data_IF_451468378446
#
_entry.id   IF_451468378446
#
_cell.length_a   1.000
_cell.length_b   1.000
_cell.length_c   1.000
_cell.angle_alpha   90.00
_cell.angle_beta   90.00
_cell.angle_gamma   90.00
#
_symmetry.space_group_name_H-M   'P 1'
#
loop_
_entity.id
_entity.type
_entity.pdbx_description
1 polymer ?
#
# COMPACT_ATOMS: atom_id res chain seq x y z
N UNK A 1 -16.33 16.54 -63.69
CA UNK A 1 -16.79 15.95 -62.89
C UNK A 1 -17.13 14.82 -61.97
N UNK A 2 -16.90 14.77 -61.07
CA UNK A 2 -16.66 13.05 -60.14
C UNK A 2 -15.53 11.82 -60.13
N UNK A 3 -14.52 12.39 -59.28
CA UNK A 3 -13.68 11.44 -58.95
C UNK A 3 -14.28 10.81 -57.28
N UNK A 4 -14.74 9.46 -57.33
CA UNK A 4 -14.96 8.99 -56.10
C UNK A 4 -14.36 9.21 -55.18
N UNK A 5 -14.77 9.44 -53.76
CA UNK A 5 -13.92 9.78 -52.65
C UNK A 5 -14.46 7.96 -51.92
N UNK A 6 -12.96 7.33 -52.01
CA UNK A 6 -12.73 6.41 -51.32
C UNK A 6 -12.61 6.94 -49.51
N UNK A 7 -14.08 6.63 -49.05
CA UNK A 7 -13.69 6.38 -47.30
C UNK A 7 -13.33 5.25 -46.82
N UNK A 8 -12.00 5.54 -46.52
CA UNK A 8 -11.02 4.61 -45.61
C UNK A 8 -12.47 4.61 -43.90
N UNK A 9 -12.77 3.39 -44.62
CA UNK A 9 -13.16 3.09 -43.06
C UNK A 9 -11.84 2.38 -41.85
N UNK A 10 -11.74 3.93 -40.87
CA UNK A 10 -10.76 2.92 -39.67
C UNK A 10 -11.67 2.03 -39.12
N UNK A 11 -11.54 0.91 -39.42
CA UNK A 11 -11.85 0.12 -38.38
C UNK A 11 -10.75 0.23 -36.83
N UNK A 12 -11.48 0.84 -36.07
CA UNK A 12 -11.01 0.94 -34.41
C UNK A 12 -11.22 -0.78 -34.07
N UNK A 13 -9.45 -0.76 -33.56
CA UNK A 13 -9.39 -2.37 -33.86
C UNK A 13 -9.91 -2.14 -32.14
N UNK A 14 -10.99 -2.77 -31.91
CA UNK A 14 -11.17 -2.96 -30.34
C UNK A 14 -10.83 -4.05 -29.64
N UNK A 15 -9.33 -4.11 -29.28
CA UNK A 15 -8.19 -4.79 -28.38
C UNK A 15 -9.17 -5.16 -27.55
N UNK A 16 -10.56 -5.98 -27.07
CA UNK A 16 -10.47 -6.45 -25.96
C UNK A 16 -9.71 -7.31 -25.33
N UNK A 17 -9.87 -7.57 -23.67
CA UNK A 17 -8.83 -8.59 -23.90
C UNK A 17 -9.29 -10.25 -23.55
N UNK A 18 -8.57 -10.80 -24.15
CA UNK A 18 -8.97 -11.98 -24.26
C UNK A 18 -9.96 -13.10 -22.88
N UNK A 19 -11.08 -12.97 -23.24
CA UNK A 19 -11.73 -13.62 -21.99
C UNK A 19 -11.70 -15.45 -22.96
N UNK A 20 -10.86 -16.12 -21.93
CA UNK A 20 -10.70 -17.86 -22.83
C UNK A 20 -11.97 -18.54 -21.78
N UNK A 21 -12.62 -18.61 -22.62
CA UNK A 21 -13.75 -19.29 -21.45
C UNK A 21 -15.10 -20.18 -22.32
N UNK A 22 -15.61 -21.39 -22.05
CA UNK A 22 -16.28 -22.67 -22.96
C UNK A 22 -18.07 -21.69 -22.67
N UNK A 23 -18.61 -22.14 -23.98
CA UNK A 23 -19.45 -21.91 -24.03
C UNK A 23 -20.38 -23.45 -24.89
N UNK A 24 -21.59 -23.97 -23.94
CA UNK A 24 -22.68 -24.81 -25.07
C UNK A 24 -23.36 -23.55 -25.63
N UNK A 25 -23.80 -24.34 -27.43
CA UNK A 25 -24.57 -23.23 -27.95
C UNK A 25 -25.83 -24.45 -27.28
N UNK A 26 -27.16 -23.29 -27.28
CA UNK A 26 -28.47 -23.98 -27.85
C UNK A 26 -29.05 -23.89 -29.05
N UNK A 27 -30.04 -24.46 -29.08
CA UNK A 27 -31.02 -24.49 -30.37
C UNK A 27 -32.09 -23.18 -30.05
N UNK A 28 -32.44 -22.76 -29.48
CA UNK A 28 -33.26 -21.43 -29.46
C UNK A 28 -32.46 -19.99 -30.00
N UNK A 29 -33.67 -20.03 -30.92
CA UNK A 29 -33.38 -18.43 -31.93
C UNK A 29 -33.05 -17.20 -31.15
N UNK A 30 -32.53 -16.27 -30.89
CA UNK A 30 -32.17 -15.33 -30.13
C UNK A 30 -31.72 -15.42 -28.86
N UNK A 31 -31.65 -16.48 -28.46
CA UNK A 31 -30.94 -17.05 -26.98
C UNK A 31 -29.28 -16.75 -26.84
N UNK A 32 -28.92 -16.19 -25.67
CA UNK A 32 -27.70 -16.07 -25.72
C UNK A 32 -27.09 -17.48 -24.31
N UNK A 33 -26.08 -17.81 -24.69
CA UNK A 33 -25.10 -19.06 -24.06
C UNK A 33 -24.43 -18.28 -23.26
N UNK A 34 -23.98 -18.52 -21.58
CA UNK A 34 -23.09 -17.99 -20.69
C UNK A 34 -21.99 -18.36 -21.11
N UNK A 35 -20.58 -17.45 -21.25
CA UNK A 35 -19.33 -18.10 -20.93
C UNK A 35 -18.97 -18.62 -19.95
N UNK A 36 -18.57 -19.25 -19.52
CA UNK A 36 -17.80 -19.93 -18.36
C UNK A 36 -16.23 -20.24 -18.64
N UNK A 37 -15.79 -19.31 -17.49
CA UNK A 37 -14.67 -18.94 -17.40
C UNK A 37 -14.26 -19.78 -16.16
N UNK A 38 -13.17 -20.86 -16.25
CA UNK A 38 -12.74 -21.88 -15.45
C UNK A 38 -12.47 -20.42 -13.89
N UNK A 39 -10.81 -20.03 -14.46
CA UNK A 39 -10.39 -19.17 -13.45
C UNK A 39 -10.49 -17.82 -13.93
N UNK A 40 -10.57 -17.00 -12.92
CA UNK A 40 -10.89 -15.55 -13.25
C UNK A 40 -9.72 -15.04 -11.98
N UNK A 41 -8.82 -14.56 -12.48
CA UNK A 41 -7.73 -13.80 -12.09
C UNK A 41 -7.96 -12.03 -11.16
N UNK A 42 -8.21 -12.22 -9.84
CA UNK A 42 -8.23 -10.49 -9.79
C UNK A 42 -6.91 -9.91 -8.88
N UNK A 43 -6.91 -9.14 -9.19
CA UNK A 43 -5.43 -8.21 -8.41
C UNK A 43 -5.75 -7.07 -8.09
N UNK A 44 -6.09 -6.73 -6.87
CA UNK A 44 -6.16 -5.52 -6.14
C UNK A 44 -5.04 -5.00 -5.44
N UNK A 45 -5.18 -3.54 -6.06
CA UNK A 45 -4.49 -2.75 -4.98
C UNK A 45 -4.43 -1.14 -4.41
N UNK A 46 -4.77 -1.84 -2.79
CA UNK A 46 -5.32 -0.40 -2.08
C UNK A 46 -4.36 0.46 -1.53
N UNK A 47 -4.22 1.70 -2.58
CA UNK A 47 -2.73 2.07 -2.28
C UNK A 47 -3.15 3.06 -0.65
N UNK A 48 -2.25 3.66 0.16
CA UNK A 48 -1.80 3.87 1.50
C UNK A 48 -2.64 5.57 1.57
N UNK A 49 -3.26 5.82 2.58
CA UNK A 49 -4.46 6.91 3.08
C UNK A 49 -3.21 8.21 2.63
N UNK A 50 -4.12 9.18 1.48
CA UNK A 50 -3.52 10.26 1.00
C UNK A 50 -2.94 10.05 -0.15
N UNK A 51 -2.88 9.05 -0.66
CA UNK A 51 -1.98 8.39 -1.95
C UNK A 51 -3.01 8.42 -2.88
N UNK A 52 -2.38 8.45 -4.04
CA UNK A 52 -3.36 8.82 -5.45
C UNK A 52 -2.23 8.74 -6.28
N UNK A 53 -2.40 7.71 -7.32
CA UNK A 53 -1.63 7.69 -8.25
C UNK A 53 -2.41 8.40 -9.72
N UNK A 54 -3.46 8.76 -10.04
CA UNK A 54 -3.95 9.47 -10.93
C UNK A 54 -3.95 10.88 -10.79
N UNK A 55 -3.53 11.57 -9.26
CA UNK A 55 -3.17 12.41 -8.77
C UNK A 55 -1.52 13.04 -9.00
N UNK A 56 -0.71 11.74 -8.76
CA UNK A 56 0.25 12.17 -9.02
C UNK A 56 1.06 12.20 -10.37
N UNK A 57 0.09 11.31 -11.18
CA UNK A 57 0.27 11.67 -13.00
C UNK A 57 -0.16 12.94 -13.57
N UNK A 58 -1.27 13.28 -12.61
CA UNK A 58 -2.01 14.91 -13.59
C UNK A 58 -0.98 15.73 -13.17
N UNK A 59 -0.11 15.99 -11.91
CA UNK A 59 0.98 16.87 -11.41
C UNK A 59 -0.08 18.21 -10.90
N UNK A 60 0.75 19.21 -10.10
CA UNK A 60 0.19 20.11 -9.43
C UNK A 60 -0.87 20.81 -10.84
N UNK A 61 -2.17 20.74 -10.19
CA UNK A 61 -3.26 21.42 -10.84
C UNK A 61 -4.17 22.14 -9.88
N UNK A 62 -4.03 21.53 -8.83
CA UNK A 62 -4.85 22.41 -7.24
C UNK A 62 -3.84 22.78 -6.14
N UNK A 63 -4.17 24.25 -5.81
CA UNK A 63 -3.71 24.22 -4.60
C UNK A 63 -4.35 23.76 -3.44
N UNK A 64 -3.50 23.47 -1.87
CA UNK A 64 -4.29 22.85 -1.50
C UNK A 64 -4.33 20.75 -1.04
N UNK A 65 -3.58 19.98 -1.90
CA UNK A 65 -3.88 18.70 -2.41
C UNK A 65 -2.84 17.83 -1.98
N UNK A 66 -2.03 17.02 -0.92
CA UNK A 66 -1.52 16.61 -0.75
C UNK A 66 -1.21 14.96 -1.62
N UNK A 67 -1.85 14.62 -1.79
CA UNK A 67 -1.61 13.50 -3.25
C UNK A 67 -1.39 13.77 -4.12
N UNK A 68 -1.60 14.85 -4.94
CA UNK A 68 -1.36 15.51 -6.13
C UNK A 68 0.40 15.84 -5.84
N UNK A 69 1.30 16.23 -4.85
CA UNK A 69 2.14 16.54 -4.76
C UNK A 69 3.10 15.47 -4.35
N UNK A 70 2.45 14.21 -3.39
CA UNK A 70 3.12 13.32 -3.16
C UNK A 70 4.22 12.59 -4.21
N UNK A 71 4.74 11.44 -4.01
CA UNK A 71 5.09 10.89 -5.51
C UNK A 71 4.32 9.58 -5.24
N UNK A 72 4.61 8.17 -6.11
CA UNK A 72 3.95 7.43 -6.10
C UNK A 72 4.61 6.74 -4.95
N UNK A 73 3.16 5.67 -4.20
CA UNK A 73 3.54 4.32 -3.23
C UNK A 73 4.10 3.44 -3.97
N UNK A 74 4.60 2.51 -3.38
CA UNK A 74 4.95 1.12 -3.49
C UNK A 74 3.42 -0.11 -4.30
N UNK A 75 2.01 0.61 -3.56
CA UNK A 75 1.42 0.27 -4.30
C UNK A 75 0.85 0.44 -5.53
N UNK A 76 0.58 1.91 -5.93
CA UNK A 76 0.89 2.43 -7.33
C UNK A 76 1.78 2.00 -8.16
N UNK A 77 3.02 1.50 -7.54
CA UNK A 77 4.23 1.00 -8.50
C UNK A 77 4.16 0.06 -8.69
N UNK A 78 3.51 -1.07 -7.90
CA UNK A 78 3.16 -2.53 -8.55
C UNK A 78 1.92 -2.07 -9.35
N UNK A 79 0.81 -1.49 -9.24
CA UNK A 79 -0.39 -1.53 -10.49
C UNK A 79 0.36 -1.07 -11.73
N UNK A 80 0.93 0.08 -11.55
CA UNK A 80 1.70 0.89 -12.84
C UNK A 80 2.97 0.02 -13.76
N UNK A 81 3.32 -1.12 -13.09
CA UNK A 81 4.40 -1.97 -13.55
C UNK A 81 3.86 -3.45 -13.87
N UNK A 82 2.44 -3.59 -13.53
CA UNK A 82 1.48 -4.60 -14.14
C UNK A 82 1.77 -4.85 -15.92
N UNK A 83 2.25 -6.15 -15.84
CA UNK A 83 2.32 -6.73 -17.04
C UNK A 83 0.31 -6.46 -18.12
N UNK A 84 0.47 -6.23 -19.33
CA UNK A 84 -0.87 -6.16 -19.31
C UNK A 84 -1.43 -7.45 -20.36
N UNK A 85 -2.59 -7.59 -21.22
CA UNK A 85 -2.69 -8.55 -21.87
C UNK A 85 -2.24 -10.13 -21.49
N UNK A 86 -2.69 -9.88 -20.37
CA UNK A 86 -2.75 -11.64 -19.33
C UNK A 86 -4.47 -11.76 -19.57
N UNK A 87 -4.87 -13.13 -20.27
CA UNK A 87 -5.91 -13.67 -20.28
C UNK A 87 -6.62 -13.63 -18.85
N UNK A 88 -8.02 -13.14 -18.85
CA UNK A 88 -8.96 -14.02 -17.58
C UNK A 88 -8.32 -13.37 -15.94
N UNK A 89 -7.59 -12.15 -16.15
CA UNK A 89 -6.99 -11.62 -15.50
C UNK A 89 -7.59 -10.02 -15.66
N UNK A 90 -8.17 -9.36 -14.29
CA UNK A 90 -8.54 -8.26 -13.57
C UNK A 90 -7.57 -7.91 -12.55
N UNK A 91 -7.39 -6.14 -13.25
CA UNK A 91 -6.85 -5.32 -12.12
C UNK A 91 -7.57 -4.00 -11.95
N UNK A 92 -7.72 -4.12 -10.19
CA UNK A 92 -8.07 -2.79 -9.84
C UNK A 92 -7.61 -2.11 -8.86
N UNK A 93 -7.10 -0.63 -9.33
CA UNK A 93 -6.41 0.02 -8.51
C UNK A 93 -7.49 0.45 -7.53
N UNK A 94 -7.20 1.08 -6.47
CA UNK A 94 -7.90 2.09 -4.90
C UNK A 94 -7.11 2.89 -4.43
N UNK A 95 -7.72 4.06 -5.26
CA UNK A 95 -6.94 5.15 -3.98
C UNK A 95 -7.13 5.38 -2.63
N UNK A 96 -6.06 5.76 -2.17
CA UNK A 96 -5.80 5.84 -1.06
C UNK A 96 -7.01 6.63 -0.25
N UNK A 97 -7.86 6.57 1.13
CA UNK A 97 -8.65 7.24 1.79
C UNK A 97 -8.32 8.64 2.23
N UNK A 98 -9.50 9.37 2.36
CA UNK A 98 -8.94 10.92 1.67
C UNK A 98 -8.90 11.56 0.58
N UNK A 99 -8.27 11.25 -0.55
CA UNK A 99 -8.14 11.34 -1.76
C UNK A 99 -9.29 11.29 -2.92
N UNK A 100 -9.30 11.82 -3.79
CA UNK A 100 -10.49 12.04 -4.97
C UNK A 100 -10.36 10.91 -5.67
N UNK A 101 -11.62 10.20 -6.21
CA UNK A 101 -11.53 9.02 -7.08
C UNK A 101 -11.32 9.74 -8.45
N UNK A 102 -10.20 8.46 -9.52
CA UNK A 102 -9.92 8.44 -10.37
C UNK A 102 -11.47 8.69 -11.47
N UNK A 103 -11.34 9.11 -12.60
CA UNK A 103 -12.17 9.15 -13.89
C UNK A 103 -11.97 8.51 -14.56
N UNK A 104 -13.04 7.27 -15.63
CA UNK A 104 -12.37 6.96 -16.42
C UNK A 104 -12.33 7.83 -17.68
N UNK A 105 -10.49 7.52 -18.39
CA UNK A 105 -10.50 8.70 -19.41
C UNK A 105 -10.81 7.75 -20.40
N UNK A 106 -11.83 8.10 -21.54
CA UNK A 106 -12.53 7.76 -22.70
C UNK A 106 -11.47 8.19 -23.85
N UNK A 107 -10.10 8.37 -23.38
CA UNK A 107 -8.83 8.22 -24.98
C UNK A 107 -7.56 6.92 -23.88
N UNK A 108 -7.95 6.51 -22.92
CA UNK A 108 -6.94 5.62 -22.57
C UNK A 108 -7.67 4.65 -21.90
N UNK A 109 -7.05 3.51 -21.59
CA UNK A 109 -7.82 2.14 -21.02
C UNK A 109 -7.54 2.42 -19.51
N UNK A 110 -6.92 3.32 -18.92
CA UNK A 110 -6.64 3.74 -17.49
C UNK A 110 -7.50 4.68 -16.95
N UNK A 111 -8.09 4.53 -15.91
CA UNK A 111 -8.60 5.75 -15.14
C UNK A 111 -7.48 7.22 -14.97
N UNK A 112 -7.79 8.51 -15.39
CA UNK A 112 -7.11 9.80 -14.92
C UNK A 112 -7.44 10.19 -13.75
N UNK A 113 -6.59 11.49 -13.63
CA UNK A 113 -7.05 12.28 -12.34
C UNK A 113 -8.55 13.12 -12.41
N UNK A 114 -9.73 13.30 -11.78
CA UNK A 114 -10.86 13.72 -11.85
C UNK A 114 -10.81 15.27 -12.00
N UNK A 115 -9.66 15.59 -11.49
CA UNK A 115 -9.10 16.83 -10.77
C UNK A 115 -9.69 17.84 -10.00
N UNK A 116 -10.03 16.57 -9.28
CA UNK A 116 -11.36 17.11 -7.76
C UNK A 116 -9.40 17.43 -5.94
N UNK A 117 -10.35 18.35 -5.53
CA UNK A 117 -8.71 17.96 -4.29
C UNK A 117 -9.57 17.03 -3.31
N UNK A 118 -8.63 16.80 -2.06
CA UNK A 118 -8.10 15.99 -1.51
C UNK A 118 -9.81 16.30 -0.48
N UNK A 119 -10.35 15.19 0.11
CA UNK A 119 -11.26 15.37 0.89
C UNK A 119 -10.92 14.80 2.25
N UNK A 120 -10.00 16.56 2.91
CA UNK A 120 -9.47 16.37 4.06
C UNK A 120 -10.55 15.87 4.70
N UNK A 121 -11.86 16.34 4.93
CA UNK A 121 -12.78 16.45 5.99
C UNK A 121 -13.27 14.94 6.53
N UNK A 122 -13.00 13.91 5.75
CA UNK A 122 -13.13 12.52 6.49
C UNK A 122 -11.80 11.90 6.88
N UNK A 123 -10.69 12.26 6.67
CA UNK A 123 -9.46 11.27 7.49
C UNK A 123 -9.50 11.44 8.64
N UNK A 124 -10.11 12.43 9.33
CA UNK A 124 -9.72 12.56 10.71
C UNK A 124 -10.90 11.62 12.05
N UNK A 125 -11.90 10.67 11.23
CA UNK A 125 -12.67 10.35 12.31
C UNK A 125 -13.39 8.79 12.06
N UNK A 126 -12.70 8.53 10.96
CA UNK A 126 -12.82 6.59 11.29
C UNK A 126 -13.76 6.20 10.36
N UNK A 127 -14.72 6.88 10.95
CA UNK A 127 -16.60 6.45 10.77
C UNK A 127 -17.16 7.33 9.42
N UNK A 128 -17.91 6.81 8.93
CA UNK A 128 -19.04 7.69 7.97
C UNK A 128 -17.86 6.80 6.42
N UNK A 129 -18.60 7.95 5.46
CA UNK A 129 -18.33 7.60 4.01
C UNK A 129 -17.13 7.40 3.46
N UNK A 130 -16.04 7.56 4.25
CA UNK A 130 -14.43 7.48 3.85
C UNK A 130 -13.92 6.23 4.89
N UNK A 131 -14.43 5.89 5.16
CA UNK A 131 -13.60 4.62 6.77
C UNK A 131 -13.83 3.61 5.87
N UNK A 132 -12.75 2.22 6.48
CA UNK A 132 -12.30 1.02 5.75
C UNK A 132 -13.78 0.24 5.43
N UNK A 133 -14.67 0.47 5.87
CA UNK A 133 -15.61 -0.42 5.91
C UNK A 133 -16.31 -0.05 4.22
N UNK A 134 -16.40 1.34 4.18
CA UNK A 134 -17.08 2.45 3.08
C UNK A 134 -16.07 2.08 1.78
N UNK A 135 -14.67 2.03 1.93
CA UNK A 135 -13.24 2.01 1.03
C UNK A 135 -13.85 0.49 0.90
N UNK A 136 -14.13 -0.96 1.27
CA UNK A 136 -13.78 -2.17 0.83
C UNK A 136 -15.33 -2.45 -0.15
N UNK A 137 -16.34 -1.65 0.27
CA UNK A 137 -17.54 -1.36 -0.03
C UNK A 137 -17.95 -0.92 -1.70
N UNK A 138 -16.83 0.48 -1.74
CA UNK A 138 -16.59 0.72 -3.61
C UNK A 138 -15.58 -0.39 -4.44
N UNK A 139 -14.68 -1.03 -3.46
CA UNK A 139 -14.22 -2.30 -4.21
C UNK A 139 -14.57 -3.18 -4.92
N UNK A 140 -15.30 -3.34 -4.08
CA UNK A 140 -16.61 -4.41 -5.07
C UNK A 140 -17.12 -3.45 -5.85
N UNK A 141 -17.83 -2.31 -5.87
CA UNK A 141 -18.28 -1.72 -7.12
C UNK A 141 -17.63 -1.15 -8.01
N UNK A 142 -16.26 -1.33 -7.71
CA UNK A 142 -15.06 -0.85 -8.17
C UNK A 142 -14.90 -2.27 -9.70
N UNK A 143 -14.62 -3.02 -8.94
CA UNK A 143 -14.63 -4.66 -9.39
C UNK A 143 -15.66 -5.13 -10.42
N UNK A 144 -17.02 -4.63 -10.34
CA UNK A 144 -17.58 -5.04 -11.13
C UNK A 144 -17.91 -4.08 -12.28
N UNK A 145 -18.13 -2.70 -12.17
CA UNK A 145 -17.45 -1.53 -13.23
C UNK A 145 -16.70 -2.56 -13.87
N UNK A 146 -14.87 -2.81 -13.26
CA UNK A 146 -14.00 -3.39 -14.67
C UNK A 146 -14.64 -4.63 -14.58
N UNK A 147 -15.54 -5.16 -14.39
CA UNK A 147 -16.14 -6.51 -14.86
C UNK A 147 -16.94 -6.36 -16.85
N UNK A 148 -17.59 -5.55 -16.07
CA UNK A 148 -18.71 -5.00 -17.40
C UNK A 148 -18.01 -4.22 -18.04
N UNK A 149 -16.72 -3.04 -17.99
CA UNK A 149 -16.28 -2.73 -18.86
C UNK A 149 -15.29 -3.46 -19.91
N UNK A 150 -14.55 -4.56 -19.19
CA UNK A 150 -13.64 -5.91 -19.73
C UNK A 150 -14.79 -6.68 -20.67
N UNK A 151 -15.78 -7.06 -20.30
CA UNK A 151 -16.22 -8.04 -20.57
C UNK A 151 -17.42 -8.18 -20.94
N UNK A 152 -18.03 -6.56 -21.35
CA UNK A 152 -19.83 -5.94 -21.41
C UNK A 152 -20.65 -6.85 -21.43
N UNK A 153 -20.63 -8.13 -20.55
CA UNK A 153 -21.98 -8.98 -19.95
C UNK A 153 -21.50 -9.68 -18.72
N UNK A 154 -22.67 -10.06 -18.24
CA UNK A 154 -22.15 -11.07 -16.66
C UNK A 154 -21.41 -12.26 -17.50
N UNK A 155 -20.25 -12.54 -16.70
CA UNK A 155 -19.59 -14.05 -17.11
C UNK A 155 -19.96 -15.20 -15.72
N UNK A 156 -20.01 -16.05 -16.17
CA UNK A 156 -19.95 -17.26 -15.22
C UNK A 156 -18.46 -17.59 -14.94
N UNK A 157 -18.20 -17.43 -13.70
CA UNK A 157 -16.75 -18.16 -13.14
C UNK A 157 -16.63 -19.24 -12.43
N UNK A 158 -15.77 -20.35 -12.37
CA UNK A 158 -16.15 -21.80 -11.75
C UNK A 158 -15.66 -21.25 -10.09
N UNK A 159 -14.35 -20.51 -10.17
CA UNK A 159 -13.42 -20.07 -9.36
C UNK A 159 -12.45 -18.76 -9.98
N UNK A 160 -12.82 -17.97 -8.66
CA UNK A 160 -12.12 -16.48 -8.51
C UNK A 160 -11.29 -16.87 -7.57
N UNK A 161 -9.44 -16.25 -8.36
CA UNK A 161 -8.61 -16.09 -7.85
C UNK A 161 -8.08 -14.94 -7.23
N UNK A 162 -7.68 -14.28 -5.88
CA UNK A 162 -7.60 -13.06 -5.47
C UNK A 162 -6.03 -12.56 -4.99
N UNK A 163 -5.48 -12.02 -5.68
CA UNK A 163 -4.24 -11.75 -4.86
C UNK A 163 -4.79 -9.68 -4.86
N UNK A 164 -4.15 -9.51 -3.03
CA UNK A 164 -4.83 -8.58 -2.64
C UNK A 164 -3.58 -7.53 -2.04
N UNK A 165 -3.15 -6.02 -2.26
CA UNK A 165 -2.28 -5.34 -1.58
C UNK A 165 -2.70 -4.54 -1.14
N UNK A 166 -2.29 -3.92 0.14
CA UNK A 166 -2.57 -2.90 0.69
C UNK A 166 -1.27 -1.60 1.31
N UNK A 167 -1.37 -1.01 1.61
CA UNK A 167 -0.57 0.00 2.23
C UNK A 167 -1.33 0.74 3.38
N UNK A 168 -0.74 0.94 4.47
CA UNK A 168 -1.27 1.32 5.88
C UNK A 168 -2.45 1.35 6.36
N UNK A 169 -2.94 2.18 6.35
CA UNK A 169 -4.74 1.97 6.78
C UNK A 169 -5.35 1.37 5.58
N UNK A 170 -5.02 1.35 4.32
CA UNK A 170 -4.86 0.61 3.35
C UNK A 170 -5.09 -0.76 3.20
N UNK A 171 -3.58 -0.93 4.04
CA UNK A 171 -3.69 -2.71 4.46
C UNK A 171 -4.78 -3.35 5.42
N UNK A 172 -5.60 -2.37 6.06
CA UNK A 172 -6.30 -3.16 6.86
C UNK A 172 -7.48 -2.69 6.08
N UNK A 173 -8.05 -2.45 4.84
CA UNK A 173 -9.05 -2.31 3.84
C UNK A 173 -8.48 -4.08 3.11
N UNK A 174 -7.34 -3.96 3.03
CA UNK A 174 -7.44 -5.29 2.14
C UNK A 174 -7.60 -6.66 3.10
N UNK A 175 -6.83 -6.54 4.01
CA UNK A 175 -7.20 -7.56 5.40
C UNK A 175 -9.53 -7.90 5.76
N UNK A 176 -9.40 -6.88 5.50
CA UNK A 176 -11.43 -6.48 5.76
C UNK A 176 -12.20 -7.17 4.43
N UNK A 177 -11.58 -7.02 3.47
CA UNK A 177 -11.60 -7.44 2.21
C UNK A 177 -11.29 -8.71 1.52
N UNK A 178 -10.46 -9.61 1.71
CA UNK A 178 -10.18 -10.67 1.86
C UNK A 178 -11.09 -11.69 2.46
N UNK A 179 -11.66 -11.11 3.70
CA UNK A 179 -12.38 -11.75 4.90
C UNK A 179 -13.64 -11.60 4.42
N UNK A 180 -14.46 -10.33 3.44
CA UNK A 180 -15.57 -10.14 3.00
C UNK A 180 -15.48 -11.16 1.29
N UNK A 181 -14.83 -11.06 0.83
CA UNK A 181 -14.64 -12.17 -0.20
C UNK A 181 -15.19 -13.22 0.09
N UNK A 182 -14.32 -13.82 0.92
CA UNK A 182 -14.32 -14.88 1.12
C UNK A 182 -15.98 -15.72 1.70
N UNK A 183 -16.31 -14.95 2.86
CA UNK A 183 -17.66 -14.99 3.87
C UNK A 183 -19.23 -14.37 2.44
N UNK A 184 -18.94 -13.76 2.11
CA UNK A 184 -19.66 -13.00 1.49
C UNK A 184 -19.52 -12.93 -0.16
N UNK A 185 -19.07 -14.30 -0.87
CA UNK A 185 -19.18 -14.09 -2.66
C UNK A 185 -20.20 -13.60 -3.39
N UNK A 186 -21.08 -13.72 -2.90
CA UNK A 186 -22.94 -12.76 -3.42
C UNK A 186 -22.34 -11.51 -3.82
N UNK A 187 -21.35 -10.99 -2.91
CA UNK A 187 -21.12 -9.38 -3.93
C UNK A 187 -20.03 -9.42 -5.04
N UNK A 188 -19.70 -10.44 -5.48
CA UNK A 188 -19.52 -10.69 -6.89
C UNK A 188 -20.53 -10.80 -7.84
N UNK A 189 -21.70 -10.10 -8.20
CA UNK A 189 -22.48 -10.14 -8.51
C UNK A 189 -22.63 -10.33 -10.28
N UNK A 190 -21.45 -10.07 -10.75
CA UNK A 190 -21.66 -10.22 -12.18
C UNK A 190 -20.79 -11.82 -12.42
N UNK A 191 -20.18 -12.35 -11.36
CA UNK A 191 -19.55 -13.12 -11.74
C UNK A 191 -20.14 -14.71 -11.43
N UNK A 192 -21.44 -14.96 -11.02
CA UNK A 192 -22.14 -15.73 -10.80
C UNK A 192 -21.62 -16.67 -9.47
N UNK A 193 -20.53 -16.16 -8.53
CA UNK A 193 -19.89 -16.74 -7.52
C UNK A 193 -21.15 -16.62 -6.41
N UNK A 194 -21.52 -17.66 -5.77
CA UNK A 194 -22.78 -17.75 -4.74
C UNK A 194 -21.84 -18.78 -3.24
N UNK A 195 -21.12 -19.23 -3.57
CA UNK A 195 -20.33 -20.26 -2.77
C UNK A 195 -18.74 -19.68 -2.61
N UNK A 196 -18.42 -20.08 -0.76
CA UNK A 196 -17.35 -19.64 -0.65
C UNK A 196 -16.06 -20.01 -1.64
N UNK A 197 -16.62 -21.99 -1.19
CA UNK A 197 -15.29 -22.43 -2.27
C UNK A 197 -14.97 -21.88 -3.70
N UNK A 198 -15.78 -21.27 -4.07
CA UNK A 198 -15.51 -20.34 -5.45
C UNK A 198 -14.31 -19.25 -5.52
N UNK A 199 -14.54 -18.93 -4.03
CA UNK A 199 -12.82 -17.80 -4.04
C UNK A 199 -11.81 -18.30 -3.31
N UNK A 200 -11.09 -18.39 -3.94
CA UNK A 200 -9.74 -18.62 -3.93
C UNK A 200 -9.09 -17.32 -3.02
N UNK A 201 -8.55 -16.98 -1.96
CA UNK A 201 -7.49 -15.89 -1.30
C UNK A 201 -6.04 -16.61 -1.91
N UNK A 202 -5.25 -15.95 -2.97
CA UNK A 202 -3.96 -16.52 -3.52
C UNK A 202 -2.90 -15.99 -2.33
N UNK A 203 -2.76 -14.28 -2.64
CA UNK A 203 -1.91 -13.52 -1.95
C UNK A 203 -2.23 -12.47 -1.51
N UNK A 204 -2.12 -11.88 -0.09
CA UNK A 204 -1.72 -10.74 0.56
C UNK A 204 -0.59 -9.95 1.43
N UNK A 205 -0.49 -9.15 -0.07
CA UNK A 205 0.80 -8.01 0.09
C UNK A 205 0.91 -7.14 1.02
N UNK A 206 1.02 -6.95 1.92
CA UNK A 206 1.22 -6.01 3.23
C UNK A 206 1.98 -4.85 3.61
N UNK A 207 2.37 -3.98 3.29
CA UNK A 207 2.82 -2.77 3.85
C UNK A 207 2.65 -1.89 4.79
N UNK A 208 3.57 -2.20 6.34
CA UNK A 208 3.08 -1.38 7.41
C UNK A 208 1.69 -1.10 8.10
N UNK A 209 1.27 -2.47 8.26
CA UNK A 209 -0.71 -2.24 8.39
C UNK A 209 -0.58 -1.07 9.69
N UNK A 210 -1.40 0.00 10.00
CA UNK A 210 -1.78 0.65 10.70
C UNK A 210 -3.24 0.94 11.29
N UNK A 211 -3.55 0.13 11.82
CA UNK A 211 -5.31 0.01 12.24
C UNK A 211 -5.67 1.23 12.67
N UNK A 212 -4.79 1.83 13.96
CA UNK A 212 -5.84 2.70 14.35
C UNK A 212 -5.51 4.31 13.48
N UNK A 213 -6.82 4.79 14.17
CA UNK A 213 -7.06 6.13 14.38
C UNK A 213 -8.00 6.75 15.86
N UNK A 214 -7.57 6.86 17.09
CA UNK A 214 -8.40 6.72 18.50
C UNK A 214 -8.56 5.40 18.75
N UNK A 215 -7.76 5.69 19.84
CA UNK A 215 -7.82 4.70 21.77
C UNK A 215 -8.17 3.50 21.70
N UNK A 216 -8.97 2.23 20.49
CA UNK A 216 -8.85 1.53 21.10
C UNK A 216 -8.86 0.36 19.79
N UNK A 217 -7.86 0.05 20.09
CA UNK A 217 -7.48 -1.47 19.29
C UNK A 217 -8.18 -2.88 18.68
N UNK A 218 -8.96 -3.17 20.08
CA UNK A 218 -9.24 -4.35 20.40
C UNK A 218 -10.63 -4.54 19.77
N UNK A 219 -11.13 -3.15 19.63
CA UNK A 219 -12.72 -3.20 18.42
C UNK A 219 -12.10 -3.30 17.18
N UNK A 220 -11.44 -2.66 16.91
CA UNK A 220 -11.15 -3.04 15.01
C UNK A 220 -10.65 -4.44 14.23
N UNK A 221 -10.17 -5.23 15.68
CA UNK A 221 -9.93 -6.52 14.77
C UNK A 221 -11.06 -7.01 14.86
N UNK A 222 -12.05 -7.14 15.69
CA UNK A 222 -13.05 -7.65 15.62
C UNK A 222 -13.68 -7.64 14.71
N UNK A 223 -14.25 -5.83 14.73
CA UNK A 223 -15.30 -4.86 13.87
C UNK A 223 -14.71 -4.97 12.09
N UNK A 224 -13.78 -5.53 12.47
CA UNK A 224 -13.25 -4.98 10.43
C UNK A 224 -12.53 -6.31 9.97
N UNK A 225 -12.76 -7.84 11.21
CA UNK A 225 -12.28 -8.87 10.54
C UNK A 225 -11.05 -8.80 10.30
N UNK A 226 -10.21 -8.09 10.62
CA UNK A 226 -8.92 -8.35 10.21
C UNK A 226 -7.79 -9.44 10.97
N UNK A 227 -7.70 -10.27 11.57
CA UNK A 227 -7.59 -11.54 11.60
C UNK A 227 -7.55 -12.58 10.13
N UNK A 228 -6.77 -13.37 9.86
CA UNK A 228 -6.85 -14.46 8.85
C UNK A 228 -7.18 -15.75 9.67
N UNK A 229 -7.71 -16.32 10.71
CA UNK A 229 -7.72 -17.23 11.17
C UNK A 229 -8.67 -18.44 10.42
N UNK A 230 -9.58 -17.11 9.46
CA UNK A 230 -10.61 -18.29 9.36
C UNK A 230 -10.36 -18.95 7.83
N UNK A 231 -8.90 -18.69 7.35
CA UNK A 231 -8.13 -19.80 6.38
C UNK A 231 -7.42 -20.00 6.65
N UNK A 232 -7.46 -21.19 8.26
CA UNK A 232 -6.72 -22.32 8.99
C UNK A 232 -7.35 -23.47 8.47
N UNK A 233 -8.29 -23.88 8.06
CA UNK A 233 -8.62 -24.56 7.88
C UNK A 233 -9.11 -24.57 6.38
N UNK A 234 -8.39 -24.27 5.65
CA UNK A 234 -8.15 -24.59 4.03
C UNK A 234 -7.44 -25.03 3.83
N UNK A 235 -7.97 -25.99 2.66
CA UNK A 235 -7.05 -26.70 2.21
C UNK A 235 -5.76 -26.09 1.46
N UNK A 236 -6.42 -25.00 0.47
CA UNK A 236 -5.17 -24.28 0.21
C UNK A 236 -5.12 -23.26 0.41
N UNK A 237 -4.30 -22.25 1.83
CA UNK A 237 -4.25 -21.57 2.11
C UNK A 237 -3.51 -19.75 1.36
N UNK A 238 -4.23 -19.12 2.31
CA UNK A 238 -3.50 -17.76 1.23
C UNK A 238 -2.01 -17.44 1.70
N UNK A 239 -1.04 -17.37 0.87
CA UNK A 239 0.45 -16.56 1.08
C UNK A 239 -0.17 -14.95 1.77
N UNK A 240 0.37 -14.83 3.19
CA UNK A 240 0.39 -13.31 3.61
C UNK A 240 1.32 -13.31 3.93
N UNK A 241 1.67 -12.05 3.07
CA UNK A 241 3.39 -11.40 3.19
C UNK A 241 3.32 -10.07 3.47
N UNK A 242 3.67 -9.38 4.96
CA UNK A 242 3.95 -8.22 5.80
C UNK A 242 5.45 -7.71 5.92
N UNK A 243 5.17 -6.55 4.84
CA UNK A 243 6.82 -6.20 5.39
C UNK A 243 6.49 -4.65 6.31
N UNK A 244 7.34 -4.84 7.53
CA UNK A 244 7.31 -3.26 8.45
C UNK A 244 7.91 -2.70 8.60
N UNK A 245 7.50 -1.09 8.93
CA UNK A 245 8.70 -0.25 9.16
C UNK A 245 9.00 -0.77 10.34
N UNK A 246 10.37 -0.74 10.86
CA UNK A 246 11.55 -0.35 11.81
C UNK A 246 11.78 1.00 12.56
N UNK A 247 11.70 1.98 11.92
CA UNK A 247 11.89 3.23 12.77
C UNK A 247 10.76 4.38 12.19
N UNK A 248 9.49 3.82 12.55
CA UNK A 248 8.64 4.58 12.30
C UNK A 248 7.71 4.82 13.47
N UNK A 249 8.53 6.09 14.75
CA UNK A 249 8.02 6.46 16.07
C UNK A 249 7.14 6.83 16.12
N UNK A 250 5.98 7.68 15.19
CA UNK A 250 4.94 7.70 15.57
C UNK A 250 3.90 7.64 16.06
N UNK A 251 3.18 8.53 17.45
CA UNK A 251 2.26 7.93 18.35
C UNK A 251 0.94 7.01 17.95
N UNK A 252 0.67 7.44 16.42
CA UNK A 252 -0.45 7.33 16.25
C UNK A 252 -0.57 5.83 14.87
N UNK A 253 0.81 5.47 14.82
CA UNK A 253 1.39 4.61 13.62
C UNK A 253 1.85 3.37 14.09
N UNK A 254 0.93 2.60 15.06
CA UNK A 254 1.31 1.25 15.56
C UNK A 254 1.05 0.43 14.66
N UNK A 255 2.02 -1.38 14.58
CA UNK A 255 1.50 -1.40 14.02
C UNK A 255 0.55 -2.49 14.16
N UNK A 256 -0.29 -3.22 13.32
CA UNK A 256 -1.43 -4.57 13.55
C UNK A 256 -0.53 -5.65 12.59
N UNK A 257 -0.02 -6.74 13.63
CA UNK A 257 0.58 -8.19 13.23
C UNK A 257 -0.22 -8.36 12.05
N UNK A 258 0.60 -9.86 11.92
CA UNK A 258 -0.33 -11.05 10.75
C UNK A 258 -0.55 -12.16 11.82
N UNK A 259 -0.40 -12.35 12.55
CA UNK A 259 -0.27 -13.27 14.16
C UNK A 259 -0.66 -14.55 13.37
N UNK A 260 -2.51 -14.08 13.36
CA UNK A 260 -2.84 -15.27 12.74
C UNK A 260 -2.33 -16.12 11.46
N UNK A 261 -1.97 -15.28 10.69
CA UNK A 261 -1.41 -15.85 9.46
C UNK A 261 -0.05 -16.63 9.49
N UNK A 262 1.38 -16.17 10.86
CA UNK A 262 2.37 -16.69 10.66
C UNK A 262 1.29 -18.17 12.00
N UNK A 263 0.69 -18.15 12.63
CA UNK A 263 0.41 -19.44 13.42
C UNK A 263 -0.56 -20.20 12.61
N UNK A 264 -1.18 -19.78 11.90
CA UNK A 264 -2.22 -20.55 11.00
C UNK A 264 -1.46 -21.46 9.60
N UNK A 265 0.33 -20.77 9.71
CA UNK A 265 1.56 -21.68 8.98
C UNK A 265 0.98 -20.93 7.06
N UNK A 266 0.95 -19.64 7.03
CA UNK A 266 0.82 -19.05 5.47
C UNK A 266 1.66 -17.99 6.02
N UNK A 267 1.76 -17.33 6.62
CA UNK A 267 2.00 -15.79 6.88
C UNK A 267 3.64 -15.83 7.22
N UNK A 268 4.43 -14.77 6.76
CA UNK A 268 5.78 -14.39 6.54
C UNK A 268 5.57 -12.56 6.93
N UNK A 269 6.01 -12.18 8.16
CA UNK A 269 6.37 -10.99 8.26
C UNK A 269 7.90 -10.64 8.76
N UNK A 270 8.46 -9.48 7.89
CA UNK A 270 9.41 -9.30 7.97
C UNK A 270 9.99 -7.81 8.33
N UNK A 271 10.45 -7.48 8.93
CA UNK A 271 10.38 -5.91 9.31
C UNK A 271 12.02 -5.49 8.69
N UNK A 272 12.18 -4.41 8.12
CA UNK A 272 13.36 -3.33 7.57
C UNK A 272 13.88 -2.60 8.10
N UNK A 273 14.56 -1.54 8.49
CA UNK A 273 14.84 -0.13 8.95
C UNK A 273 14.46 0.88 7.59
N UNK A 274 13.83 1.84 8.25
CA UNK A 274 12.67 3.00 7.24
C UNK A 274 11.75 3.11 8.16
N UNK A 275 11.28 4.45 7.77
CA UNK A 275 9.87 5.13 8.20
C UNK A 275 8.68 4.08 7.48
N UNK A 276 7.17 4.76 7.76
CA UNK A 276 6.27 4.26 7.22
C UNK A 276 6.47 4.56 5.84
N UNK A 277 6.37 5.80 5.21
CA UNK A 277 6.80 5.34 3.66
C UNK A 277 8.29 5.42 2.76
N UNK A 278 8.80 5.05 4.28
CA UNK A 278 9.70 4.66 3.37
C UNK A 278 9.88 2.92 2.92
N UNK A 279 8.70 2.83 3.86
CA UNK A 279 8.23 0.86 3.54
C UNK A 279 7.35 0.98 2.59
N UNK A 280 6.29 2.07 2.29
CA UNK A 280 5.09 1.75 1.55
C UNK A 280 5.14 2.71 0.38
N UNK A 281 6.12 3.45 0.29
CA UNK A 281 6.53 4.43 -1.12
C UNK A 281 5.65 6.00 -0.22
N UNK A 282 5.84 7.51 -1.20
CA UNK A 282 5.01 8.39 -1.23
C UNK A 282 6.68 9.49 -1.00
N UNK A 283 7.61 9.13 -0.54
CA UNK A 283 8.16 10.31 -0.58
C UNK A 283 8.95 10.69 -1.57
N UNK A 284 9.54 11.93 -1.75
CA UNK A 284 10.38 12.82 -2.92
C UNK A 284 11.39 11.38 -3.67
N UNK A 285 12.11 11.98 -4.39
CA UNK A 285 13.24 11.68 -4.86
C UNK A 285 14.45 11.83 -4.04
N UNK A 286 14.05 13.25 -3.50
CA UNK A 286 15.18 13.91 -2.45
C UNK A 286 14.15 14.71 -1.62
N UNK A 287 14.27 14.86 -0.38
CA UNK A 287 13.78 15.81 0.77
C UNK A 287 14.44 16.26 1.60
N UNK A 288 14.28 17.63 1.76
CA UNK A 288 15.12 18.52 2.38
C UNK A 288 14.61 18.24 4.12
N UNK A 289 15.15 17.94 5.09
CA UNK A 289 13.61 17.29 6.43
C UNK A 289 14.76 18.22 7.52
N UNK A 290 13.35 19.06 8.04
CA UNK A 290 13.93 19.81 9.33
C UNK A 290 13.56 19.05 10.36
N UNK A 291 13.67 18.95 11.61
CA UNK A 291 13.50 18.68 13.15
C UNK A 291 13.52 19.54 14.34
N UNK A 292 12.72 20.19 14.79
CA UNK A 292 12.90 20.80 16.22
C UNK A 292 12.94 19.92 17.29
N UNK A 293 13.31 19.96 18.52
CA UNK A 293 13.21 19.60 20.18
C UNK A 293 13.25 20.76 20.70
N UNK A 294 12.80 20.00 21.87
CA UNK A 294 13.05 21.28 23.27
C UNK A 294 14.19 21.12 23.58
N UNK A 295 14.92 22.17 24.71
CA UNK A 295 15.91 21.85 25.21
C UNK A 295 16.13 20.97 26.54
N UNK A 296 14.93 20.83 26.83
CA UNK A 296 14.80 19.99 27.74
C UNK A 296 14.70 18.50 27.61
N UNK A 297 14.63 18.05 26.06
CA UNK A 297 14.37 16.78 25.51
C UNK A 297 16.10 16.26 24.97
N UNK A 298 16.57 17.00 25.79
CA UNK A 298 18.53 16.13 25.55
C UNK A 298 18.75 14.38 24.93
N UNK A 299 17.75 13.92 25.41
CA UNK A 299 17.78 12.27 25.82
C UNK A 299 17.23 12.09 24.02
N UNK A 300 16.65 12.75 23.63
CA UNK A 300 15.72 12.75 22.24
C UNK A 300 17.00 13.05 21.29
N UNK A 301 17.59 14.26 21.63
CA UNK A 301 18.16 15.02 20.60
C UNK A 301 19.70 13.86 20.43
N UNK A 302 20.56 13.45 21.58
CA UNK A 302 21.04 12.57 21.54
C UNK A 302 21.03 11.31 21.10
N UNK A 303 19.77 10.47 21.16
CA UNK A 303 19.57 9.42 20.50
C UNK A 303 19.18 9.64 19.31
N UNK A 304 18.58 10.69 18.89
CA UNK A 304 18.44 10.95 17.25
C UNK A 304 19.88 11.25 16.41
N UNK A 305 21.15 11.55 16.73
CA UNK A 305 22.11 11.80 16.72
C UNK A 305 23.02 10.36 16.71
N UNK A 306 22.66 9.33 17.45
CA UNK A 306 23.69 7.87 18.13
C UNK A 306 22.80 7.49 17.14
N UNK A 307 21.63 7.13 16.79
CA UNK A 307 20.86 6.18 15.77
C UNK A 307 21.59 6.92 14.06
N UNK A 308 21.87 7.66 13.97
CA UNK A 308 21.97 8.40 12.95
C UNK A 308 21.34 8.86 11.79
N UNK A 309 20.29 9.45 12.63
CA UNK A 309 18.93 10.15 12.01
C UNK A 309 19.58 11.38 11.68
N UNK A 310 20.33 12.53 12.31
CA UNK A 310 21.02 13.62 12.50
C UNK A 310 22.28 13.50 12.60
N UNK A 311 22.99 14.51 12.41
CA UNK A 311 24.63 14.41 12.90
C UNK A 311 24.97 15.35 13.70
N UNK A 312 23.69 16.40 13.85
CA UNK A 312 24.16 17.85 14.82
C UNK A 312 22.87 17.89 15.01
N UNK A 313 22.87 19.37 15.69
CA UNK A 313 21.57 19.96 16.34
C UNK A 313 22.07 21.35 16.84
N UNK A 314 21.77 22.24 16.02
CA UNK A 314 22.02 23.57 16.54
C UNK A 314 20.69 24.38 17.50
N UNK A 315 21.16 25.08 18.53
CA UNK A 315 20.45 25.71 19.47
C UNK A 315 20.05 27.02 18.68
N UNK A 316 18.92 27.40 18.91
CA UNK A 316 18.21 28.71 18.14
C UNK A 316 17.41 28.83 19.06
N UNK A 317 17.02 29.82 19.41
CA UNK A 317 16.23 31.08 19.69
C UNK A 317 14.70 31.63 19.05
N UNK A 318 13.32 30.88 19.46
CA UNK A 318 12.12 31.58 18.69
C UNK A 318 11.40 32.23 20.12
N UNK A 319 11.38 33.51 19.09
CA UNK A 319 10.39 34.22 19.81
C UNK A 319 8.36 33.18 19.91
N UNK A 320 8.00 33.65 20.77
CA UNK A 320 6.75 33.50 21.07
C UNK A 320 5.48 34.65 21.34
N UNK A 321 4.94 35.03 20.47
CA UNK A 321 4.02 35.98 20.73
C UNK A 321 3.61 37.60 19.68
N UNK A 322 2.61 38.11 19.91
CA UNK A 322 2.83 39.54 19.11
C UNK A 322 3.85 40.40 19.85
N UNK A 323 4.16 40.32 21.31
CA UNK A 323 4.40 41.16 22.31
C UNK A 323 6.33 40.88 22.48
N UNK A 324 6.79 39.40 22.01
CA UNK A 324 7.90 39.24 22.12
C UNK A 324 9.09 39.28 23.47
N UNK A 325 8.06 38.70 24.69
CA UNK A 325 9.31 38.90 25.69
C UNK A 325 9.43 37.49 26.06
N UNK A 326 8.44 36.24 25.52
CA UNK A 326 9.14 34.91 25.58
C UNK A 326 10.17 34.30 24.70
N UNK A 327 11.35 33.81 25.09
CA UNK A 327 11.99 33.27 24.56
C UNK A 327 12.15 31.67 24.90
N UNK A 328 11.74 30.66 23.76
CA UNK A 328 12.28 29.49 24.16
C UNK A 328 13.40 29.24 23.33
N UNK A 329 13.98 28.61 23.43
CA UNK A 329 15.42 27.95 23.09
C UNK A 329 15.04 26.53 22.65
N UNK A 330 15.09 25.92 21.28
CA UNK A 330 15.03 24.69 21.15
C UNK A 330 15.90 24.27 20.09
N UNK A 331 16.32 23.10 20.01
CA UNK A 331 17.44 22.42 19.18
C UNK A 331 17.01 22.01 18.10
N UNK A 332 17.54 22.66 16.82
CA UNK A 332 16.85 22.96 15.39
C UNK A 332 18.39 21.74 14.96
N UNK A 333 17.55 20.77 14.06
CA UNK A 333 18.45 19.87 12.69
C UNK A 333 17.93 19.94 11.54
N UNK A 334 19.10 19.74 10.44
CA UNK A 334 18.18 19.47 9.11
C UNK A 334 18.90 18.78 8.17
N UNK A 335 18.90 18.44 7.55
CA UNK A 335 19.38 17.11 6.48
C UNK A 335 18.55 16.85 5.05
N UNK A 336 19.26 16.30 4.17
CA UNK A 336 18.96 16.39 2.87
C UNK A 336 18.50 14.86 2.54
N UNK A 337 17.29 13.71 2.61
CA UNK A 337 17.46 12.30 2.74
C UNK A 337 16.79 12.32 1.52
N UNK A 338 16.96 11.23 0.58
CA UNK A 338 16.82 9.89 -0.57
C UNK A 338 15.94 9.17 -0.33
N UNK A 339 14.92 8.61 -0.92
CA UNK A 339 13.95 7.67 -0.77
C UNK A 339 14.78 6.00 -1.05
N UNK A 340 15.79 6.19 -1.16
CA UNK A 340 16.21 4.32 -1.51
C UNK A 340 15.67 3.10 -1.00
N UNK A 341 14.83 3.92 0.44
CA UNK A 341 14.59 2.14 1.02
C UNK A 341 13.05 1.55 0.47
N UNK A 342 12.56 2.15 -0.42
CA UNK A 342 11.16 1.77 -0.95
C UNK A 342 11.61 0.77 -2.06
N UNK A 343 12.71 0.89 -2.27
CA UNK A 343 12.75 0.27 -3.80
C UNK A 343 13.22 -1.11 -3.15
N UNK A 344 14.16 -1.07 -1.65
CA UNK A 344 14.03 -2.64 -1.93
C UNK A 344 12.80 -3.53 -1.10
N UNK A 345 11.84 -2.20 -0.32
CA UNK A 345 10.85 -3.26 0.11
C UNK A 345 9.82 -3.53 -1.22
N UNK A 346 9.74 -2.28 -2.04
CA UNK A 346 9.10 -3.00 -3.77
C UNK A 346 9.84 -4.29 -3.96
N UNK A 347 11.02 -4.66 -4.27
CA UNK A 347 11.72 -5.66 -4.88
C UNK A 347 11.23 -6.77 -3.92
N UNK A 348 11.34 -6.68 -2.50
CA UNK A 348 11.34 -7.71 -1.48
C UNK A 348 9.67 -8.68 -1.94
N UNK A 349 8.57 -7.35 -1.66
CA UNK A 349 7.25 -7.85 -2.34
C UNK A 349 7.06 -8.53 -3.41
N UNK A 350 7.73 -8.12 -4.62
CA UNK A 350 7.62 -9.02 -5.84
C UNK A 350 8.42 -10.13 -5.54
N UNK A 351 9.25 -10.40 -4.89
CA UNK A 351 9.94 -11.81 -5.03
C UNK A 351 9.16 -12.23 -4.23
N UNK A 352 8.62 -12.20 -2.91
CA UNK A 352 7.44 -12.75 -2.25
C UNK A 352 6.22 -13.41 -2.82
N UNK A 353 6.03 -12.70 -4.17
CA UNK A 353 4.70 -12.65 -5.30
C UNK A 353 4.93 -13.65 -6.36
N UNK A 354 6.00 -13.38 -6.44
CA UNK A 354 6.60 -14.78 -7.58
C UNK A 354 7.09 -15.66 -7.17
N UNK A 355 7.34 -15.68 -5.83
CA UNK A 355 7.50 -17.01 -4.96
C UNK A 355 5.96 -17.76 -5.02
N UNK A 356 5.05 -17.00 -4.52
CA UNK A 356 3.57 -17.38 -4.14
C UNK A 356 3.09 -18.07 -5.26
N UNK A 357 3.09 -17.11 -6.44
CA UNK A 357 2.00 -17.66 -7.67
C UNK A 357 2.94 -17.57 -8.40
N UNK A 358 2.97 -18.62 -9.52
CA UNK A 358 3.20 -19.42 -10.56
C UNK A 358 2.51 -18.48 -11.46
N UNK A 359 2.70 -17.61 -12.15
CA UNK A 359 2.04 -16.68 -13.97
C UNK A 359 1.71 -15.16 -13.11
N UNK A 360 2.27 -14.70 -12.35
CA UNK A 360 1.88 -13.00 -11.91
C UNK A 360 3.38 -12.89 -12.74
N UNK A 361 2.87 -11.67 -13.89
CA UNK A 361 3.79 -11.30 -14.20
C UNK A 361 3.99 -9.54 -14.31
N UNK A 362 4.31 -8.98 -13.62
CA UNK A 362 5.12 -7.98 -13.08
C UNK A 362 6.13 -7.30 -14.79
N UNK A 363 6.19 -5.69 -15.18
CA UNK A 363 7.31 -5.40 -15.90
C UNK A 363 8.57 -5.46 -15.51
N UNK A 364 9.71 -5.90 -16.44
CA UNK A 364 10.80 -5.99 -15.90
C UNK A 364 11.56 -5.07 -15.26
N UNK A 365 11.49 -3.61 -16.29
CA UNK A 365 11.64 -2.56 -15.72
C UNK A 365 10.74 -2.15 -14.47
N UNK A 366 11.04 -1.23 -13.14
CA UNK A 366 10.63 -0.64 -12.69
C UNK A 366 10.30 0.66 -13.06
N UNK A 367 9.32 0.82 -13.29
CA UNK A 367 8.73 2.71 -14.30
C UNK A 367 7.96 3.52 -13.02
N UNK A 368 8.42 4.61 -12.61
CA UNK A 368 9.34 5.83 -12.81
C UNK A 368 10.77 5.56 -12.01
N UNK A 369 11.46 4.20 -12.07
CA UNK A 369 12.49 4.02 -10.97
C UNK A 369 13.59 4.51 -11.37
N UNK A 370 15.00 4.89 -11.26
CA UNK A 370 16.00 5.39 -11.25
C UNK A 370 16.67 4.35 -10.77
N UNK A 371 17.66 3.48 -11.12
CA UNK A 371 18.28 3.34 -10.65
C UNK A 371 18.94 3.03 -8.80
N UNK A 372 19.19 1.73 -8.64
CA UNK A 372 19.57 1.72 -6.96
C UNK A 372 20.98 1.84 -7.60
N UNK A 373 21.30 2.62 -6.26
CA UNK A 373 22.99 2.62 -6.35
C UNK A 373 23.69 2.25 -5.35
N UNK A 374 24.99 2.06 -4.46
CA UNK A 374 25.67 2.47 -3.59
C UNK A 374 25.39 1.68 -2.90
N UNK A 375 24.88 1.88 -1.01
CA UNK A 375 24.67 1.07 0.21
C UNK A 375 23.06 0.68 -0.25
N UNK A 376 22.37 0.88 -0.77
CA UNK A 376 20.97 0.50 -0.55
C UNK A 376 21.03 -0.38 -2.07
N UNK A 377 21.90 -0.43 -2.66
CA UNK A 377 21.92 -1.41 -3.66
C UNK A 377 22.38 -2.74 -3.13
N UNK A 378 23.68 -2.58 -2.46
CA UNK A 378 24.20 -3.93 -1.20
C UNK A 378 22.99 -4.05 -0.49
N UNK A 379 22.59 -3.71 0.28
CA UNK A 379 21.27 -3.44 1.18
C UNK A 379 19.98 -4.61 0.21
N UNK A 380 19.97 -3.62 -0.43
CA UNK A 380 18.65 -4.32 -1.80
C UNK A 380 18.93 -5.80 -1.34
N UNK A 381 20.39 -6.37 -1.96
CA UNK A 381 20.79 -7.70 -2.74
C UNK A 381 20.54 -9.06 -1.90
N UNK A 382 21.20 -8.26 -0.61
CA UNK A 382 21.35 -8.92 1.03
C UNK A 382 19.57 -9.23 1.33
N UNK A 383 18.48 -8.37 1.04
CA UNK A 383 16.74 -8.22 1.94
C UNK A 383 16.62 -8.99 0.43
N UNK A 384 16.64 -8.87 -0.30
CA UNK A 384 15.86 -9.77 -1.85
C UNK A 384 16.18 -11.35 -1.56
N UNK A 385 17.51 -11.46 -1.14
CA UNK A 385 17.76 -12.69 -0.75
C UNK A 385 18.03 -13.76 0.21
N UNK A 386 17.56 -12.85 1.38
CA UNK A 386 17.02 -13.64 2.43
C UNK A 386 15.32 -13.57 2.65
N UNK A 387 14.14 -12.89 2.01
CA UNK A 387 13.21 -13.16 1.39
C UNK A 387 12.69 -14.29 0.52
N UNK A 388 13.70 -14.15 -0.46
CA UNK A 388 13.66 -15.63 -1.30
C UNK A 388 14.12 -16.96 -0.56
N UNK A 389 15.25 -16.71 0.22
CA UNK A 389 15.18 -17.98 1.48
C UNK A 389 14.33 -18.45 2.05
N UNK A 390 13.66 -17.24 2.98
CA UNK A 390 12.33 -17.99 3.72
C UNK A 390 11.03 -18.23 2.76
N UNK A 391 10.35 -17.71 1.54
CA UNK A 391 9.79 -18.29 0.70
C UNK A 391 10.33 -19.68 0.44
N UNK A 392 11.83 -20.01 0.37
CA UNK A 392 11.64 -21.40 -0.25
C UNK A 392 11.38 -22.45 0.85
N UNK A 393 11.92 -21.97 2.13
CA UNK A 393 11.99 -22.56 3.43
C UNK A 393 10.21 -23.00 3.82
N UNK A 394 9.63 -22.49 2.98
CA UNK A 394 8.64 -22.38 3.72
C UNK A 394 7.42 -21.35 4.07
N UNK A 395 6.19 -21.04 3.89
CA UNK A 395 5.30 -19.93 3.88
C UNK A 395 4.76 -20.37 5.96
N UNK A 396 5.08 -19.83 7.08
CA UNK A 396 4.79 -20.16 8.09
C UNK A 396 5.64 -20.98 9.04
N UNK A 397 6.41 -21.36 8.60
CA UNK A 397 7.87 -21.93 9.35
C UNK A 397 8.39 -20.54 10.12
N UNK A 398 8.47 -19.47 10.24
CA UNK A 398 8.84 -18.41 10.94
C UNK A 398 7.55 -18.04 11.80
N UNK A 399 7.33 -18.21 13.09
CA UNK A 399 6.04 -17.61 13.98
C UNK A 399 6.38 -16.44 14.27
N UNK A 400 7.32 -15.86 14.36
CA UNK A 400 7.66 -14.60 14.78
C UNK A 400 7.73 -13.68 13.90
N UNK A 401 7.95 -11.97 13.85
CA UNK A 401 8.28 -11.27 12.72
C UNK A 401 9.79 -11.55 12.85
N UNK A 402 10.71 -11.28 11.49
CA UNK A 402 11.94 -11.40 11.22
C UNK A 402 12.77 -9.77 10.83
N UNK A 403 13.40 -9.82 11.84
CA UNK A 403 14.10 -8.18 11.79
C UNK A 403 14.96 -8.38 10.63
N UNK A 404 14.57 -7.96 9.20
CA UNK A 404 15.67 -7.69 8.36
C UNK A 404 16.78 -6.65 8.65
N UNK A 405 18.09 -6.84 9.81
CA UNK A 405 18.27 -5.48 9.93
C UNK A 405 19.83 -5.52 8.95
N UNK A 406 19.98 -4.53 8.71
CA UNK A 406 21.44 -4.22 7.61
C UNK A 406 22.36 -4.74 8.85
N UNK A 407 23.05 -5.82 7.83
CA UNK A 407 24.12 -6.69 8.99
C UNK A 407 25.21 -5.82 9.52
N UNK A 408 25.62 -4.89 9.10
CA UNK A 408 26.52 -4.14 9.64
C UNK A 408 26.35 -2.97 10.39
N UNK A 409 26.34 -3.38 11.45
CA UNK A 409 26.24 -1.94 12.41
C UNK A 409 26.71 -0.79 12.43
N UNK A 410 28.21 -0.76 11.74
CA UNK A 410 28.77 -0.12 11.32
C UNK A 410 27.98 1.76 10.41
N UNK A 411 27.20 0.61 9.25
CA UNK A 411 27.07 1.22 8.51
C UNK A 411 25.42 1.54 8.76
N UNK A 412 24.85 1.56 9.68
CA UNK A 412 23.19 1.60 9.64
C UNK A 412 23.19 3.15 10.23
N UNK A 413 24.37 3.50 10.66
CA UNK A 413 24.04 5.38 11.24
C UNK A 413 24.45 6.08 9.75
N UNK A 414 25.08 5.97 8.77
CA UNK A 414 24.86 6.60 7.68
C UNK A 414 23.74 6.29 6.76
N UNK A 415 23.11 4.97 6.43
CA UNK A 415 22.06 4.54 5.85
C UNK A 415 20.92 5.60 6.69
N UNK A 416 20.63 5.36 7.73
CA UNK A 416 19.99 6.35 7.95
C UNK A 416 19.99 7.46 7.96
N UNK A 417 21.06 8.26 7.65
CA UNK A 417 21.08 10.09 7.59
C UNK A 417 21.36 10.27 6.17
N UNK A 418 21.43 9.24 5.08
CA UNK A 418 21.22 9.66 3.64
C UNK A 418 19.67 8.79 3.40
N UNK A 419 19.16 7.83 3.90
CA UNK A 419 18.06 7.44 3.13
C UNK A 419 16.92 6.97 3.94
N UNK A 420 16.78 6.83 5.39
CA UNK A 420 15.62 6.68 6.21
C UNK A 420 15.04 8.23 6.83
N UNK A 421 13.75 8.32 6.33
CA UNK A 421 12.67 9.74 6.43
C UNK A 421 12.47 9.94 8.00
N UNK A 422 12.64 10.85 8.81
CA UNK A 422 12.14 11.06 10.16
C UNK A 422 11.22 11.55 9.76
N UNK A 423 9.39 10.62 10.05
CA UNK A 423 7.99 10.81 9.72
C UNK A 423 7.82 11.69 10.83
N UNK A 424 8.05 11.53 12.10
CA UNK A 424 7.44 12.13 13.16
C UNK A 424 8.08 13.72 13.59
N UNK A 425 6.99 14.83 13.73
CA UNK A 425 7.23 16.17 13.76
C UNK A 425 7.12 16.77 15.57
N UNK A 426 7.36 17.44 15.60
CA UNK A 426 7.63 18.55 15.96
C UNK A 426 6.28 19.30 16.81
N UNK A 427 5.38 18.36 17.57
CA UNK A 427 4.46 19.36 17.98
C UNK A 427 4.52 20.37 18.95
N UNK A 428 4.08 21.69 18.76
CA UNK A 428 4.26 22.47 20.17
C UNK A 428 2.88 22.03 21.06
N UNK A 429 3.27 22.22 22.37
CA UNK A 429 2.30 21.78 23.03
C UNK A 429 1.03 22.85 23.45
N UNK A 430 0.99 23.52 22.82
CA UNK A 430 -0.22 24.17 22.57
C UNK A 430 -0.67 23.73 21.10
N UNK A 431 -0.94 23.07 20.49
CA UNK A 431 -1.24 22.40 19.28
C UNK A 431 -1.81 21.35 18.95
N UNK A 432 -2.98 21.16 18.73
CA UNK A 432 -3.50 19.33 18.90
C UNK A 432 -2.83 18.60 18.11
N UNK A 433 -2.47 17.72 18.36
CA UNK A 433 -1.59 16.34 17.83
C UNK A 433 -2.49 16.00 17.20
N UNK A 434 -1.95 15.93 15.93
CA UNK A 434 -3.08 15.13 14.42
C UNK A 434 -2.27 13.98 14.42
N UNK A 435 -1.33 13.61 15.72
CA UNK A 435 -0.93 11.83 15.29
C UNK A 435 0.80 11.79 14.77
N UNK A 436 1.16 12.94 14.64
CA UNK A 436 2.45 13.44 13.91
C UNK A 436 3.75 13.56 14.81
N UNK A 437 3.14 13.20 16.30
CA UNK A 437 4.19 13.65 17.48
C UNK A 437 5.07 12.20 17.27
N UNK A 438 6.16 12.27 17.98
CA UNK A 438 7.43 11.17 18.45
C UNK A 438 6.62 10.63 19.37
N UNK A 439 6.83 9.45 19.51
CA UNK A 439 6.02 8.27 20.62
C UNK A 439 7.72 7.83 21.81
N UNK A 440 7.36 8.58 22.90
CA UNK A 440 9.04 8.01 23.74
C UNK A 440 8.39 7.26 24.85
N UNK A 441 9.76 6.14 25.40
CA UNK A 441 9.50 5.74 26.57
C UNK A 441 9.23 6.29 27.85
N UNK A 442 9.33 6.27 28.87
CA UNK A 442 9.75 6.47 30.55
C UNK A 442 11.34 7.25 30.48
N UNK A 443 12.01 6.50 29.67
CA UNK A 443 13.03 7.23 29.89
C UNK A 443 13.37 8.69 28.70
N UNK A 444 12.40 8.87 27.92
CA UNK A 444 12.22 9.97 26.63
C UNK A 444 13.34 9.32 25.22
N UNK A 445 13.27 7.72 25.38
CA UNK A 445 13.85 7.73 23.93
C UNK A 445 12.52 7.21 23.24
N UNK A 446 13.17 7.11 21.75
CA UNK A 446 11.59 6.74 20.69
C UNK A 446 11.63 5.34 20.48
N UNK A 447 10.13 5.03 20.32
CA UNK A 447 10.34 2.95 20.20
C UNK A 447 9.17 3.06 19.34
N UNK A 448 9.18 1.73 18.54
CA UNK A 448 8.05 1.53 17.87
C UNK A 448 7.33 0.72 18.59
N UNK A 449 5.70 0.79 18.72
CA UNK A 449 4.80 0.21 19.14
C UNK A 449 3.79 -0.92 18.43
N UNK A 450 4.31 -2.27 18.84
CA UNK A 450 3.16 -3.40 18.23
C UNK A 450 2.03 -3.30 18.69
N UNK A 451 0.96 -4.15 18.34
CA UNK A 451 -0.04 -4.49 18.80
C UNK A 451 -0.36 -6.00 18.53
N UNK A 452 -0.50 -6.59 19.65
CA UNK A 452 -1.00 -8.28 19.90
C UNK A 452 0.71 -8.59 19.92
N UNK A 453 1.88 -7.95 20.05
CA UNK A 453 3.02 -8.86 20.21
C UNK A 453 3.67 -9.08 21.65
#
# INVERSE_FOLDING_TARGET
MRRSKNAKTNKAKSNKKRLDGSATSNTTKDSFAAVTVDILTLNIFFDGTGNNLYNVKAGTKVNDNASYQNAFSNIARLDYNRRENQSNTLWVYMEGIGTARGVYDPTSKDKKSSGRGDAVKGMAFGAGYYGVTARVNVAFSEIEAEIQRQYQKQIQVTRLVINAFGFSREAVATRHFVNLAKKQPQRFKNLGINKPDAVQINFVGLYDTVSSFGGNFNDDEKDLMLNFAQFNSQVVKPKVFQIVALDEYRENFSITHIKSARDGKFGIEVGINGAHSDIGGGYHAQEFEEYDTEVNQQILRNWLIEKGFYKKFEERYIYVGKDSRRQLSHYHARRTVYRGIHKISLKMMRVALEYAIVGIKFNKTLEPEEAVTGKVQTEMGHFVAKVNQLCQKGWGVHPNIIPLSIKSTSNLPDLRYAHVHWSAKYIKSSVKDTGLKVRLDSNGKPYRRFFNG
#
